data_IF_449559752322
#
_entry.id   IF_449559752322
#
_cell.length_a   1.000
_cell.length_b   1.000
_cell.length_c   1.000
_cell.angle_alpha   90.00
_cell.angle_beta   90.00
_cell.angle_gamma   90.00
#
_symmetry.space_group_name_H-M   'P 1'
#
loop_
_entity.id
_entity.type
_entity.pdbx_description
1 polymer ?
#
# COMPACT_ATOMS: atom_id res chain seq x y z
N UNK A 1 7.97 9.97 -14.16
CA UNK A 1 7.86 10.66 -13.01
C UNK A 1 6.50 10.11 -12.37
N UNK A 2 6.35 9.72 -11.25
CA UNK A 2 4.47 9.28 -11.09
C UNK A 2 3.99 10.44 -10.84
N UNK A 3 2.66 10.66 -10.88
CA UNK A 3 1.78 11.47 -10.03
C UNK A 3 1.52 11.44 -8.94
N UNK A 4 1.16 12.39 -7.80
CA UNK A 4 1.63 12.23 -6.33
C UNK A 4 -0.33 12.27 -6.41
N UNK A 5 -1.25 11.75 -6.24
CA UNK A 5 -2.81 11.15 -6.24
C UNK A 5 -3.33 12.08 -4.77
N UNK A 6 -4.27 12.76 -5.17
CA UNK A 6 -5.10 13.57 -3.90
C UNK A 6 -6.56 12.44 -3.62
N UNK A 7 -6.71 12.85 -2.42
CA UNK A 7 -8.09 11.85 -1.99
C UNK A 7 -8.99 12.50 -2.99
N UNK A 8 -9.81 11.41 -3.45
CA UNK A 8 -11.07 11.67 -4.58
C UNK A 8 -10.49 11.37 -6.15
N UNK A 9 -9.30 11.77 -6.01
CA UNK A 9 -8.44 11.58 -7.60
C UNK A 9 -8.49 10.71 -8.74
N UNK A 10 -9.52 11.07 -9.91
CA UNK A 10 -9.10 9.95 -10.64
C UNK A 10 -7.91 10.37 -11.96
N UNK A 11 -7.28 9.49 -12.08
CA UNK A 11 -6.29 9.45 -13.29
C UNK A 11 -6.70 7.88 -14.05
N UNK A 12 -5.69 8.24 -15.44
CA UNK A 12 -5.23 7.44 -16.34
C UNK A 12 -4.52 7.05 -16.53
N UNK A 13 -4.15 5.26 -16.09
CA UNK A 13 -3.10 4.71 -15.66
C UNK A 13 -2.18 5.01 -16.99
N UNK A 14 -2.54 4.12 -18.06
CA UNK A 14 -2.14 4.33 -19.88
C UNK A 14 -1.45 5.85 -20.16
N UNK A 15 -2.25 6.88 -19.60
CA UNK A 15 -1.71 7.87 -19.66
C UNK A 15 -1.06 8.41 -18.98
N UNK A 16 -0.79 8.69 -17.72
CA UNK A 16 0.38 8.49 -17.15
C UNK A 16 1.63 7.66 -17.29
N UNK A 17 1.53 6.39 -17.43
CA UNK A 17 2.46 5.69 -18.22
C UNK A 17 3.03 6.07 -19.43
N UNK A 18 2.58 6.42 -20.44
CA UNK A 18 2.72 7.21 -21.81
C UNK A 18 2.43 5.48 -22.26
N UNK A 19 2.44 4.03 -22.01
CA UNK A 19 2.06 3.07 -22.93
C UNK A 19 0.89 2.47 -22.03
N UNK A 20 0.70 1.08 -22.82
CA UNK A 20 -0.33 0.27 -22.23
C UNK A 20 0.61 -0.47 -20.82
N UNK A 21 -0.13 -0.62 -19.79
CA UNK A 21 0.43 -1.71 -18.70
C UNK A 21 0.25 -3.21 -18.98
N UNK A 22 1.39 -4.10 -19.07
CA UNK A 22 1.68 -5.05 -18.70
C UNK A 22 1.35 -5.72 -17.27
N UNK A 23 2.47 -5.20 -16.24
CA UNK A 23 2.34 -5.64 -15.38
C UNK A 23 2.47 -4.52 -14.05
N UNK A 24 1.97 -4.12 -12.91
CA UNK A 24 2.59 -3.56 -12.14
C UNK A 24 2.42 -3.66 -10.50
N UNK A 25 2.92 -3.19 -9.85
CA UNK A 25 3.02 -3.33 -8.41
C UNK A 25 2.53 -2.41 -7.93
N UNK A 26 1.45 -2.90 -6.76
CA UNK A 26 1.51 -1.77 -5.95
C UNK A 26 2.45 -2.11 -4.95
N UNK A 27 3.03 -1.03 -4.05
CA UNK A 27 3.84 -0.91 -3.03
C UNK A 27 3.57 0.14 -1.98
N UNK A 28 3.59 -0.42 -0.45
CA UNK A 28 3.05 0.11 0.66
C UNK A 28 4.69 0.16 1.25
N UNK A 29 4.80 1.45 1.90
CA UNK A 29 6.12 1.81 2.51
C UNK A 29 6.03 2.57 3.82
N UNK A 30 6.03 2.22 4.90
CA UNK A 30 6.26 3.04 6.25
C UNK A 30 7.25 3.30 6.92
N UNK A 31 7.47 4.34 7.91
CA UNK A 31 8.30 4.10 9.32
C UNK A 31 7.99 3.72 10.25
N UNK A 32 9.22 3.52 11.50
CA UNK A 32 8.74 3.22 12.68
C UNK A 32 8.24 4.74 13.24
N UNK A 33 7.34 4.36 14.31
CA UNK A 33 6.93 5.57 15.23
C UNK A 33 8.15 5.81 16.22
N UNK A 34 8.40 7.33 16.15
CA UNK A 34 9.59 7.81 17.07
C UNK A 34 8.30 7.94 18.34
N UNK A 35 8.65 7.53 19.57
CA UNK A 35 8.12 7.59 20.97
C UNK A 35 8.42 8.02 21.66
N UNK A 36 8.57 9.28 22.63
CA UNK A 36 9.44 10.02 23.67
C UNK A 36 8.80 8.90 24.66
N UNK A 37 9.92 8.69 25.00
CA UNK A 37 10.24 8.14 27.15
C UNK A 37 10.03 9.06 28.03
N UNK A 38 9.51 9.08 28.49
CA UNK A 38 9.00 10.15 29.60
C UNK A 38 9.84 9.72 30.46
N UNK A 39 11.61 10.59 31.02
CA UNK A 39 12.40 9.67 32.14
C UNK A 39 11.77 10.18 33.48
N UNK A 40 12.28 9.13 34.43
CA UNK A 40 11.92 9.22 35.85
C UNK A 40 12.29 10.55 36.03
N UNK A 41 11.51 11.39 37.06
CA UNK A 41 12.44 12.40 37.52
C UNK A 41 12.93 13.93 36.64
N UNK A 42 12.19 13.75 35.28
CA UNK A 42 13.09 14.61 34.69
C UNK A 42 14.72 14.20 33.81
N UNK A 43 15.05 13.08 34.39
CA UNK A 43 16.09 12.55 33.96
C UNK A 43 16.26 11.38 33.14
N UNK A 44 16.84 11.32 31.98
CA UNK A 44 17.02 10.34 30.68
C UNK A 44 15.67 9.77 29.94
N UNK A 45 15.26 10.76 29.43
CA UNK A 45 14.40 10.51 28.35
C UNK A 45 14.87 10.62 26.95
N UNK A 46 14.68 9.08 26.29
CA UNK A 46 15.31 8.70 24.83
C UNK A 46 14.00 8.62 24.48
N UNK A 47 13.89 8.93 22.63
CA UNK A 47 13.46 8.45 22.19
C UNK A 47 13.48 6.81 21.70
N UNK A 48 12.49 6.61 21.18
CA UNK A 48 12.12 4.74 21.40
C UNK A 48 11.49 4.53 19.60
N UNK A 49 12.17 3.63 18.97
CA UNK A 49 11.20 3.14 18.41
C UNK A 49 9.93 2.37 18.32
N UNK A 50 8.98 2.46 17.87
CA UNK A 50 8.12 1.52 17.89
C UNK A 50 7.12 1.10 16.74
N UNK A 51 7.53 -0.22 16.07
CA UNK A 51 7.05 -0.99 15.50
C UNK A 51 5.53 -0.74 14.96
N UNK A 52 5.21 -0.58 13.51
CA UNK A 52 4.05 0.01 13.55
C UNK A 52 3.77 -1.33 11.89
N UNK A 53 2.17 -2.03 12.31
CA UNK A 53 1.65 -2.91 11.24
C UNK A 53 1.00 -2.08 10.43
N UNK A 54 0.93 -1.79 9.30
CA UNK A 54 0.16 -2.18 8.44
C UNK A 54 0.01 -3.19 7.71
N UNK A 55 -0.65 -3.20 7.06
CA UNK A 55 -1.11 -4.48 5.57
C UNK A 55 -1.79 -3.90 4.63
N UNK A 56 -1.22 -4.32 3.24
CA UNK A 56 -1.62 -4.04 1.99
C UNK A 56 -2.59 -5.24 1.84
N UNK A 57 -4.04 -5.18 0.83
CA UNK A 57 -4.63 -6.03 0.61
C UNK A 57 -4.93 -5.73 -1.01
N UNK A 58 -5.46 -6.62 -2.07
CA UNK A 58 -5.89 -6.38 -3.48
C UNK A 58 -7.19 -7.36 -3.50
N UNK A 59 -8.34 -6.73 -3.31
CA UNK A 59 -9.90 -7.03 -3.66
C UNK A 59 -10.36 -6.93 -4.87
N UNK A 60 -10.54 -8.37 -5.71
CA UNK A 60 -11.19 -8.62 -6.94
C UNK A 60 -12.50 -8.76 -7.39
N UNK A 61 -13.05 -7.96 -7.85
CA UNK A 61 -14.26 -7.62 -8.03
C UNK A 61 -14.96 -7.76 -9.71
N UNK A 62 -16.17 -8.11 -9.83
CA UNK A 62 -16.46 -8.84 -10.89
C UNK A 62 -17.51 -7.38 -11.46
N UNK A 63 -17.92 -7.69 -12.73
CA UNK A 63 -19.01 -7.00 -13.47
C UNK A 63 -20.52 -6.01 -13.01
N UNK A 64 -20.96 -7.42 -11.76
CA UNK A 64 -21.95 -6.60 -10.71
C UNK A 64 -21.36 -6.42 -9.82
N UNK A 65 -20.09 -6.37 -9.16
CA UNK A 65 -19.62 -5.81 -8.09
C UNK A 65 -19.55 -6.91 -6.72
N UNK A 66 -19.43 -8.14 -7.11
CA UNK A 66 -19.32 -9.38 -6.21
C UNK A 66 -17.81 -9.61 -6.00
N UNK A 67 -17.53 -9.74 -5.02
CA UNK A 67 -16.05 -9.90 -4.71
C UNK A 67 -15.88 -11.21 -4.96
N UNK A 68 -14.88 -11.53 -5.88
CA UNK A 68 -14.34 -12.72 -6.33
C UNK A 68 -13.29 -13.79 -5.41
N UNK A 69 -12.46 -12.95 -5.29
CA UNK A 69 -11.08 -13.41 -4.55
C UNK A 69 -10.14 -11.78 -3.64
N UNK A 70 -9.74 -12.46 -2.66
CA UNK A 70 -8.95 -11.43 -1.77
C UNK A 70 -7.68 -12.16 -1.83
N UNK A 71 -6.70 -11.13 -2.11
CA UNK A 71 -5.10 -11.09 -2.05
C UNK A 71 -4.44 -10.33 -0.42
N UNK A 72 -3.79 -10.86 0.48
CA UNK A 72 -3.77 -11.10 1.58
C UNK A 72 -2.68 -11.16 2.36
N UNK A 73 -2.23 -10.76 3.58
CA UNK A 73 -1.23 -11.74 4.39
C UNK A 73 -1.60 -13.12 4.23
N UNK A 74 -2.97 -13.73 4.68
CA UNK A 74 -2.93 -15.05 4.88
C UNK A 74 -3.43 -15.65 3.64
N UNK A 75 -3.64 -14.90 2.75
CA UNK A 75 -3.16 -15.64 0.83
C UNK A 75 -2.52 -14.84 -0.09
N UNK A 76 -1.59 -15.19 0.08
CA UNK A 76 -0.45 -14.69 -0.91
C UNK A 76 -0.57 -14.54 -2.18
N UNK A 77 -1.34 -15.63 -2.74
CA UNK A 77 -1.20 -15.52 -4.26
C UNK A 77 -3.27 -15.67 -4.77
N UNK A 78 -3.43 -14.55 -5.39
CA UNK A 78 -5.13 -15.24 -6.22
C UNK A 78 -4.98 -16.63 -6.71
N UNK A 79 -6.33 -17.21 -6.51
CA UNK A 79 -6.94 -18.30 -7.24
C UNK A 79 -6.04 -18.33 -8.88
N UNK A 80 -7.07 -17.04 -9.34
CA UNK A 80 -6.25 -17.40 -10.84
C UNK A 80 -4.47 -17.12 -10.99
N UNK A 81 -3.60 -17.10 -10.05
CA UNK A 81 -2.06 -17.14 -9.77
C UNK A 81 -1.42 -15.60 -10.59
N UNK A 82 -2.59 -14.73 -11.18
CA UNK A 82 -2.28 -12.78 -11.70
C UNK A 82 -1.73 -12.38 -10.67
N UNK A 83 -2.32 -12.63 -9.12
CA UNK A 83 -2.05 -11.53 -8.26
C UNK A 83 -1.11 -11.95 -7.52
N UNK A 84 0.02 -11.73 -6.75
CA UNK A 84 0.74 -11.64 -5.70
C UNK A 84 0.76 -11.35 -4.65
N UNK A 85 0.96 -11.15 -3.57
CA UNK A 85 1.73 -10.76 -2.54
C UNK A 85 3.07 -10.86 -1.57
N UNK A 86 4.04 -10.04 -1.40
CA UNK A 86 5.20 -10.40 -0.90
C UNK A 86 5.42 -10.85 0.34
N UNK A 87 4.34 -10.85 1.32
CA UNK A 87 4.33 -11.46 2.72
C UNK A 87 4.03 -10.31 3.87
N UNK A 88 3.84 -10.48 4.81
CA UNK A 88 3.54 -9.44 6.24
C UNK A 88 4.50 -8.60 6.77
N UNK A 89 4.71 -7.43 6.51
CA UNK A 89 5.75 -6.56 7.10
C UNK A 89 5.45 -6.35 9.07
N UNK A 90 5.45 -6.55 9.46
CA UNK A 90 5.09 -6.22 10.85
C UNK A 90 5.84 -5.19 11.99
N UNK A 91 7.12 -4.55 11.26
CA UNK A 91 7.95 -3.57 12.02
C UNK A 91 7.68 -2.21 11.38
N UNK A 92 7.71 -2.56 9.89
CA UNK A 92 8.22 -1.01 9.12
C UNK A 92 9.26 -1.00 9.68
N UNK A 93 9.77 0.33 8.61
CA UNK A 93 11.12 1.08 8.48
C UNK A 93 11.56 0.62 7.47
N UNK A 94 12.91 0.66 7.39
CA UNK A 94 13.75 0.18 6.67
C UNK A 94 14.37 1.35 5.69
N UNK A 95 14.80 1.45 4.60
CA UNK A 95 15.44 2.57 3.70
C UNK A 95 13.90 3.18 3.61
N UNK A 96 14.57 4.40 3.70
CA UNK A 96 13.47 5.75 3.38
C UNK A 96 12.82 5.69 2.13
N UNK A 97 11.58 5.48 1.90
CA UNK A 97 11.00 5.46 0.57
C UNK A 97 10.68 4.46 -0.10
N UNK A 98 11.82 2.69 0.45
CA UNK A 98 11.16 1.36 -0.31
C UNK A 98 9.69 1.01 0.30
N UNK A 99 9.26 0.22 -0.30
CA UNK A 99 8.21 -0.73 -0.12
C UNK A 99 8.38 -1.30 0.99
N UNK A 100 7.48 -2.14 2.14
CA UNK A 100 7.44 -3.14 2.79
C UNK A 100 7.11 -4.28 2.34
N UNK A 101 5.81 -3.97 1.96
CA UNK A 101 5.14 -4.92 1.29
C UNK A 101 4.46 -4.48 0.06
N UNK A 102 4.84 -5.45 -1.68
CA UNK A 102 4.28 -5.44 -2.71
C UNK A 102 2.80 -6.33 -2.64
N UNK A 103 2.18 -5.69 -3.53
CA UNK A 103 1.16 -6.88 -4.51
C UNK A 103 1.58 -6.33 -6.04
N UNK A 104 2.11 -7.75 -6.81
CA UNK A 104 2.65 -7.50 -7.60
C UNK A 104 1.04 -7.99 -8.61
N UNK A 105 0.81 -7.52 -9.99
CA UNK A 105 -0.51 -7.58 -10.45
C UNK A 105 0.59 -8.34 -12.04
N UNK A 106 -0.17 -9.26 -12.79
CA UNK A 106 -0.02 -9.71 -14.62
C UNK A 106 -1.41 -9.27 -14.64
N UNK A 107 -1.48 -7.78 -15.37
CA UNK A 107 -2.81 -7.45 -15.97
C UNK A 107 -3.33 -8.46 -16.87
N UNK A 108 -2.30 -9.32 -17.48
CA UNK A 108 -2.78 -10.14 -18.60
C UNK A 108 -3.49 -11.21 -18.77
N UNK A 109 -3.36 -11.82 -17.01
CA UNK A 109 -3.77 -13.17 -16.20
C UNK A 109 -4.69 -12.82 -15.59
N UNK A 110 -4.71 -11.39 -15.28
CA UNK A 110 -6.02 -10.89 -14.54
C UNK A 110 -7.45 -11.65 -15.77
N UNK A 111 -8.35 -12.99 -14.96
CA UNK A 111 -9.31 -13.34 -15.86
C UNK A 111 -10.01 -11.77 -16.28
N UNK A 112 -10.67 -12.25 -17.29
CA UNK A 112 -11.74 -11.03 -17.80
C UNK A 112 -13.26 -10.65 -16.98
N UNK A 113 -13.46 -11.68 -16.28
CA UNK A 113 -14.55 -11.66 -15.19
C UNK A 113 -14.18 -10.77 -14.00
N UNK A 114 -13.19 -10.70 -14.08
CA UNK A 114 -12.75 -9.36 -13.03
C UNK A 114 -12.39 -7.76 -13.81
N UNK A 115 -13.39 -6.93 -12.91
CA UNK A 115 -13.14 -5.98 -13.91
C UNK A 115 -12.90 -4.72 -12.90
N UNK A 116 -12.54 -4.93 -11.43
CA UNK A 116 -12.02 -3.73 -10.26
C UNK A 116 -11.23 -4.42 -9.59
N UNK A 117 -10.05 -3.97 -9.38
CA UNK A 117 -9.08 -4.36 -8.20
C UNK A 117 -9.14 -3.32 -7.39
N UNK A 118 -9.57 -3.70 -5.68
CA UNK A 118 -9.63 -2.35 -4.75
C UNK A 118 -8.08 -2.70 -4.35
N UNK A 119 -7.00 -1.64 -4.18
CA UNK A 119 -6.28 -1.89 -2.60
C UNK A 119 -6.76 -1.46 -1.56
N UNK A 120 -6.57 -2.16 -0.29
CA UNK A 120 -6.96 -1.39 0.75
C UNK A 120 -5.50 -1.27 1.73
N UNK A 121 -5.08 -0.09 2.45
CA UNK A 121 -4.28 -0.06 3.45
C UNK A 121 -5.15 -0.33 4.70
N UNK A 122 -5.02 -0.90 5.87
CA UNK A 122 -5.13 -1.18 6.97
C UNK A 122 -3.85 -1.01 8.45
N UNK A 123 -4.36 -0.74 8.91
CA UNK A 123 -3.85 -0.19 10.33
C UNK A 123 -3.99 -1.42 11.16
N UNK A 124 -3.07 -2.41 11.70
CA UNK A 124 -3.45 -3.14 12.36
C UNK A 124 -3.28 -3.08 13.65
N UNK A 125 -2.15 -1.80 14.34
CA UNK A 125 -1.56 -1.14 15.59
C UNK A 125 -2.52 -0.37 16.47
N UNK A 126 -3.93 -0.12 15.10
CA UNK A 126 -4.75 0.98 15.79
C UNK A 126 -4.28 2.54 15.54
N UNK A 127 -3.23 2.83 15.02
CA UNK A 127 -2.73 4.01 14.47
C UNK A 127 -3.37 4.77 13.16
N UNK A 128 -3.04 6.01 13.19
CA UNK A 128 -4.22 7.03 12.64
C UNK A 128 -2.76 6.75 11.35
N UNK A 129 -3.17 6.75 10.32
CA UNK A 129 -2.03 7.21 9.34
C UNK A 129 -1.25 8.30 9.19
N UNK A 130 -1.53 9.42 9.76
CA UNK A 130 -1.09 10.69 10.40
C UNK A 130 -0.13 10.45 10.98
N UNK A 131 -0.76 9.63 12.26
CA UNK A 131 0.64 9.43 13.55
C UNK A 131 1.92 8.58 12.83
N UNK A 132 1.64 7.69 11.51
CA UNK A 132 2.64 7.07 11.23
C UNK A 132 3.82 7.94 9.68
N UNK A 133 4.84 8.05 10.37
CA UNK A 133 6.25 8.58 9.59
C UNK A 133 6.17 7.84 8.14
N UNK A 134 6.47 8.78 7.19
CA UNK A 134 6.32 8.75 6.04
C UNK A 134 5.22 7.18 5.36
N UNK A 135 4.38 7.29 5.94
CA UNK A 135 3.62 6.37 5.27
C UNK A 135 2.52 6.66 3.50
N UNK A 136 2.80 5.73 2.89
CA UNK A 136 2.55 5.84 1.23
C UNK A 136 2.31 4.56 0.43
N UNK A 137 1.16 4.67 -0.13
CA UNK A 137 0.76 3.69 -1.24
C UNK A 137 1.82 3.85 -2.65
N UNK A 138 1.82 3.07 -3.54
CA UNK A 138 2.48 3.82 -4.73
C UNK A 138 2.24 2.47 -5.73
N UNK A 139 1.80 3.01 -6.95
CA UNK A 139 1.70 1.92 -8.32
C UNK A 139 2.89 2.38 -9.35
N UNK A 140 3.89 0.95 -9.15
CA UNK A 140 4.97 1.22 -9.75
C UNK A 140 4.88 0.23 -11.81
N UNK A 141 4.83 0.50 -12.36
CA UNK A 141 5.10 -0.06 -13.68
C UNK A 141 6.05 -0.98 -13.77
N UNK A 142 5.88 -2.19 -13.37
CA UNK A 142 7.08 -3.16 -13.59
C UNK A 142 8.01 -3.08 -14.22
N UNK A 143 7.49 -3.34 -15.88
CA UNK A 143 8.53 -2.98 -17.22
C UNK A 143 9.67 -1.67 -17.20
N UNK A 144 9.29 -1.14 -16.48
CA UNK A 144 9.93 0.69 -16.48
C UNK A 144 10.84 0.40 -14.96
N UNK A 145 10.28 0.25 -13.86
CA UNK A 145 10.40 0.68 -12.60
C UNK A 145 10.41 1.64 -12.18
N UNK A 146 9.60 2.39 -13.18
CA UNK A 146 8.75 4.20 -12.89
C UNK A 146 7.54 3.71 -12.17
N UNK A 147 7.80 4.74 -11.17
CA UNK A 147 6.25 5.33 -10.27
C UNK A 147 5.11 5.73 -11.54
N UNK A 148 4.17 5.13 -11.21
CA UNK A 148 3.09 5.40 -12.17
C UNK A 148 1.96 6.47 -11.34
N UNK A 149 2.15 6.19 -10.21
CA UNK A 149 0.99 6.79 -9.35
C UNK A 149 1.58 6.65 -7.97
N UNK A 150 1.28 7.65 -7.01
CA UNK A 150 1.99 7.67 -5.72
C UNK A 150 0.63 7.98 -5.07
N UNK A 151 0.34 8.00 -3.64
CA UNK A 151 -0.67 8.55 -2.28
C UNK A 151 0.17 8.27 -1.07
N UNK A 152 0.27 9.42 -0.87
CA UNK A 152 0.78 10.06 0.52
C UNK A 152 0.03 9.54 1.72
N UNK A 153 -0.12 8.71 2.48
CA UNK A 153 -1.63 7.89 3.38
C UNK A 153 -0.82 8.99 4.83
N UNK A 154 0.12 9.54 5.32
CA UNK A 154 0.73 10.23 6.32
C UNK A 154 0.06 11.99 6.53
N UNK A 155 -0.47 12.04 5.32
CA UNK A 155 -1.01 13.59 4.44
C UNK A 155 -2.34 13.83 5.06
N UNK A 156 -3.21 12.11 5.22
CA UNK A 156 -4.59 11.72 5.02
C UNK A 156 -5.14 11.95 6.20
N UNK A 157 -5.22 12.57 7.49
CA UNK A 157 -5.53 12.73 8.66
C UNK A 157 -6.86 11.76 9.03
N UNK A 158 -6.91 10.78 8.31
CA UNK A 158 -7.78 9.87 8.39
C UNK A 158 -7.46 8.65 9.33
N UNK A 159 -8.92 7.84 9.95
CA UNK A 159 -8.83 6.92 10.41
C UNK A 159 -8.81 5.57 9.72
N UNK A 160 -8.11 4.71 10.15
CA UNK A 160 -7.61 3.05 10.27
C UNK A 160 -7.85 2.62 8.58
N UNK A 161 -8.46 3.26 7.70
CA UNK A 161 -8.64 2.26 6.30
C UNK A 161 -8.00 3.82 5.34
N UNK A 162 -7.20 3.24 4.66
CA UNK A 162 -7.35 3.76 3.23
C UNK A 162 -7.69 3.12 2.19
N UNK A 163 -8.50 3.37 1.12
CA UNK A 163 -9.04 3.03 -0.08
C UNK A 163 -8.21 3.46 -1.24
N UNK A 164 -7.66 2.46 -2.08
CA UNK A 164 -7.15 2.96 -3.83
C UNK A 164 -7.92 2.17 -4.26
N UNK A 165 -8.31 2.72 -5.41
CA UNK A 165 -9.26 2.05 -6.25
C UNK A 165 -8.24 2.48 -7.53
#
# INVERSE_FOLDING_TARGET
MGINLQKGQRISLEKEAGRGLSRVVMGLGWGMKQVQSKGFLGFGGGSRQEAVGLAASCLLFDAGGNLVDTVWFRQLESRCGSIRHSGDDRSGGGEAGADNERIAIDLARVPASVQTLIFTVNSFSGESFAGIPNAFCRLVDDASGCDVARFDLSLEGSSHTGLVT
#
